data_IF_130563655766
#
_entry.id   IF_130563655766
#
_cell.length_a   1.000
_cell.length_b   1.000
_cell.length_c   1.000
_cell.angle_alpha   90.00
_cell.angle_beta   90.00
_cell.angle_gamma   90.00
#
_symmetry.space_group_name_H-M   'P 1'
#
loop_
_entity.id
_entity.type
_entity.pdbx_description
1 polymer ?
#
# COMPACT_ATOMS: atom_id res chain seq x y z
N UNK A 1 -1.29 -26.22 6.79
CA UNK A 1 -0.96 -25.28 8.25
C UNK A 1 -1.19 -26.66 9.15
N UNK A 2 0.30 -26.75 10.31
CA UNK A 2 0.34 -26.85 11.67
C UNK A 2 -1.00 -26.39 12.72
N UNK A 3 -1.34 -27.25 13.60
CA UNK A 3 -2.43 -26.15 14.63
C UNK A 3 -1.74 -25.21 15.69
N UNK A 4 -0.07 -25.50 15.39
CA UNK A 4 0.54 -24.23 16.10
C UNK A 4 0.74 -23.18 15.04
N UNK A 5 1.01 -23.18 13.72
CA UNK A 5 1.10 -22.57 12.67
C UNK A 5 0.04 -21.67 13.23
N UNK A 6 -1.41 -22.02 12.82
CA UNK A 6 -2.85 -21.46 13.05
C UNK A 6 -2.47 -20.42 14.15
N UNK A 7 -2.27 -21.04 15.66
CA UNK A 7 -2.17 -20.55 16.57
C UNK A 7 -1.99 -19.08 16.83
N UNK A 8 -0.03 -19.18 16.05
CA UNK A 8 0.28 -18.22 16.14
C UNK A 8 -0.03 -17.06 15.09
N UNK A 9 -0.41 -17.35 14.25
CA UNK A 9 -1.18 -16.30 13.05
C UNK A 9 -1.76 -15.61 13.21
N UNK A 10 -3.25 -16.23 13.95
CA UNK A 10 -4.16 -15.75 14.72
C UNK A 10 -4.40 -14.85 15.89
N UNK A 11 -3.08 -14.92 17.11
CA UNK A 11 -2.28 -14.51 17.67
C UNK A 11 -1.71 -12.85 17.19
N UNK A 12 -0.79 -13.14 15.93
CA UNK A 12 -0.99 -12.12 15.05
C UNK A 12 -1.44 -11.24 14.93
N UNK A 13 -2.75 -11.29 14.27
CA UNK A 13 -3.81 -10.71 13.27
C UNK A 13 -4.41 -10.26 14.71
N UNK A 14 -4.87 -11.17 16.17
CA UNK A 14 -5.29 -10.16 17.49
C UNK A 14 -4.75 -8.90 17.79
N UNK A 15 -3.12 -9.30 18.19
CA UNK A 15 -1.91 -8.36 18.52
C UNK A 15 -2.62 -7.11 17.55
N UNK A 16 -2.30 -7.28 16.03
CA UNK A 16 -1.81 -6.20 15.12
C UNK A 16 -3.04 -6.02 15.62
N UNK A 17 -4.03 -6.37 15.15
CA UNK A 17 -5.62 -5.16 15.34
C UNK A 17 -5.71 -4.60 16.82
N UNK A 18 -5.77 -5.39 17.92
CA UNK A 18 -5.25 -4.57 19.33
C UNK A 18 -4.23 -3.57 19.01
N UNK A 19 -3.23 -3.62 18.40
CA UNK A 19 -2.49 -2.42 18.61
C UNK A 19 -2.70 -1.40 17.42
N UNK A 20 -3.63 -1.43 16.77
CA UNK A 20 -3.98 -0.49 15.33
C UNK A 20 -5.28 -0.14 15.96
N UNK A 21 -5.98 -0.64 17.62
CA UNK A 21 -6.99 -0.14 17.70
C UNK A 21 -6.63 1.03 18.78
N UNK A 22 -5.17 0.38 19.71
CA UNK A 22 -4.66 1.92 20.48
C UNK A 22 -4.30 2.53 19.78
N UNK A 23 -3.52 2.66 18.78
CA UNK A 23 -3.24 3.56 18.08
C UNK A 23 -4.31 4.50 17.83
N UNK A 24 -5.10 4.08 16.62
CA UNK A 24 -6.04 5.05 16.27
C UNK A 24 -6.72 5.73 17.56
N UNK A 25 -7.41 4.99 18.62
CA UNK A 25 -7.66 5.71 19.86
C UNK A 25 -6.51 7.02 20.28
N UNK A 26 -5.54 6.88 20.23
CA UNK A 26 -4.66 8.04 20.73
C UNK A 26 -4.56 9.04 19.53
N UNK A 27 -4.63 8.84 18.16
CA UNK A 27 -4.86 9.48 17.41
C UNK A 27 -6.07 10.07 16.65
N UNK A 28 -7.35 9.80 17.58
CA UNK A 28 -8.67 10.08 17.05
C UNK A 28 -8.85 11.09 16.66
N UNK A 29 -9.88 11.29 14.74
CA UNK A 29 -10.28 12.26 14.28
C UNK A 29 -10.89 13.37 14.81
N UNK A 30 -11.07 14.31 15.25
CA UNK A 30 -11.75 15.67 15.94
C UNK A 30 -13.04 15.56 15.30
N UNK A 31 -12.61 15.47 13.89
CA UNK A 31 -13.84 15.42 12.89
C UNK A 31 -13.25 14.78 11.53
N UNK A 32 -14.46 14.90 10.60
CA UNK A 32 -13.68 13.95 9.08
C UNK A 32 -13.83 15.39 7.81
N UNK A 33 -13.58 15.39 7.67
CA UNK A 33 -13.54 17.15 6.28
C UNK A 33 -13.77 15.87 4.71
N UNK A 34 -13.89 17.33 4.16
CA UNK A 34 -14.14 16.83 2.70
C UNK A 34 -12.85 16.33 2.11
N UNK A 35 -11.49 16.23 2.64
CA UNK A 35 -9.82 15.89 2.54
C UNK A 35 -10.22 13.84 2.96
N UNK A 36 -10.54 13.88 4.32
CA UNK A 36 -10.65 12.26 4.22
C UNK A 36 -11.60 11.72 3.17
N UNK A 37 -12.75 11.70 2.88
CA UNK A 37 -13.40 11.24 1.84
C UNK A 37 -12.83 10.80 0.77
N UNK A 38 -12.01 11.73 0.13
CA UNK A 38 -11.63 12.11 -1.43
C UNK A 38 -10.48 10.81 -1.18
N UNK A 39 -9.39 11.24 0.15
CA UNK A 39 -8.45 10.27 0.14
C UNK A 39 -8.93 8.44 0.53
N UNK A 40 -10.24 8.60 1.26
CA UNK A 40 -10.88 6.97 1.23
C UNK A 40 -10.87 6.62 -0.21
N UNK A 41 -11.70 7.44 -0.79
CA UNK A 41 -11.92 7.03 -2.06
C UNK A 41 -10.43 6.34 -3.22
N UNK A 42 -9.82 7.60 -3.06
CA UNK A 42 -8.31 7.10 -4.04
C UNK A 42 -7.91 6.01 -3.74
N UNK A 43 -7.71 5.71 -1.59
CA UNK A 43 -7.08 4.62 -1.56
C UNK A 43 -7.33 3.35 -1.81
N UNK A 44 -9.38 3.58 -1.67
CA UNK A 44 -9.82 2.25 -2.30
C UNK A 44 -9.58 2.13 -3.72
N UNK A 45 -9.40 3.42 -4.24
CA UNK A 45 -9.38 2.32 -5.93
C UNK A 45 -7.72 2.42 -6.01
N UNK A 46 -6.85 2.92 -5.55
CA UNK A 46 -5.28 2.65 -5.26
C UNK A 46 -5.27 1.02 -4.66
N UNK A 47 -6.13 0.66 -4.10
CA UNK A 47 -6.54 -0.96 -3.90
C UNK A 47 -6.85 -1.91 -4.97
N UNK A 48 -8.12 -1.36 -5.86
CA UNK A 48 -8.28 -2.16 -7.12
C UNK A 48 -6.90 -1.84 -8.59
N UNK A 49 -5.99 -1.01 -8.41
CA UNK A 49 -4.67 -0.80 -9.15
C UNK A 49 -3.74 -2.23 -8.97
N UNK A 50 -3.45 -3.24 -9.09
CA UNK A 50 -2.70 -4.08 -9.21
C UNK A 50 -1.65 -4.24 -10.78
N UNK A 51 -0.69 -3.48 -10.57
CA UNK A 51 0.39 -4.07 -12.32
C UNK A 51 1.39 -5.19 -12.02
N UNK A 52 0.84 -5.77 -12.73
CA UNK A 52 1.90 -7.25 -12.96
C UNK A 52 3.12 -6.91 -13.45
N UNK A 53 4.14 -6.55 -13.02
CA UNK A 53 5.43 -6.21 -13.85
C UNK A 53 6.37 -7.51 -14.43
N UNK A 54 6.65 -6.93 -15.89
CA UNK A 54 6.83 -7.91 -16.68
C UNK A 54 7.76 -8.57 -16.72
N UNK A 55 9.14 -8.50 -15.73
CA UNK A 55 10.04 -8.85 -15.57
C UNK A 55 10.54 -9.69 -14.17
N UNK A 56 9.35 -10.34 -13.66
CA UNK A 56 9.09 -11.21 -12.33
C UNK A 56 7.98 -11.01 -11.57
N UNK A 57 7.03 -12.41 -11.41
CA UNK A 57 5.86 -12.19 -10.67
C UNK A 57 5.51 -11.76 -9.50
N UNK A 58 6.15 -10.27 -9.12
CA UNK A 58 5.85 -9.34 -8.11
C UNK A 58 4.95 -8.25 -8.53
N UNK A 59 3.91 -8.40 -7.90
CA UNK A 59 2.40 -7.46 -8.16
C UNK A 59 3.12 -6.56 -7.45
N UNK A 60 3.17 -5.18 -8.27
CA UNK A 60 3.26 -3.81 -7.51
C UNK A 60 1.81 -3.53 -6.97
N UNK A 61 1.46 -3.34 -5.87
CA UNK A 61 0.24 -2.25 -5.64
C UNK A 61 0.55 -0.97 -5.57
N UNK A 62 -0.46 -0.23 -5.83
CA UNK A 62 -0.55 0.92 -6.31
C UNK A 62 -1.31 1.65 -4.80
N UNK A 63 -1.69 1.04 -3.93
CA UNK A 63 -2.16 1.15 -3.00
C UNK A 63 -1.60 2.12 -1.97
N UNK A 64 -0.05 1.63 -2.17
CA UNK A 64 0.65 2.28 -0.99
C UNK A 64 1.03 3.25 -1.48
N UNK A 65 0.86 4.16 -2.68
CA UNK A 65 0.66 5.40 -3.22
C UNK A 65 -0.27 6.35 -2.84
N UNK A 66 -0.99 5.77 -2.72
CA UNK A 66 -1.96 6.83 -2.03
C UNK A 66 -1.88 6.76 -0.60
N UNK A 67 -1.81 5.75 -0.11
CA UNK A 67 -1.52 5.34 1.36
C UNK A 67 -0.35 6.55 1.80
N UNK A 68 1.03 6.66 0.90
CA UNK A 68 2.05 7.52 1.59
C UNK A 68 1.11 9.22 1.17
N UNK A 69 0.81 9.13 0.22
CA UNK A 69 -0.38 10.35 0.03
C UNK A 69 -1.09 11.01 1.03
N UNK A 70 -2.13 9.77 1.79
CA UNK A 70 -3.09 9.96 2.52
C UNK A 70 -2.10 10.64 3.68
N UNK A 71 -1.40 9.81 4.10
CA UNK A 71 -0.54 9.87 5.21
C UNK A 71 -0.03 11.47 5.46
N UNK A 72 0.59 12.03 4.09
CA UNK A 72 1.58 13.64 4.03
C UNK A 72 0.43 14.36 4.35
N UNK A 73 -0.64 14.34 3.76
CA UNK A 73 -1.99 15.18 3.49
C UNK A 73 -2.69 15.20 4.99
N UNK A 74 -3.18 13.80 5.09
CA UNK A 74 -4.31 14.46 6.49
C UNK A 74 -3.64 13.96 7.59
N UNK A 75 -4.49 14.55 8.58
CA UNK A 75 -3.93 14.64 10.05
C UNK A 75 -3.80 12.53 10.55
N UNK A 76 -2.78 12.26 11.11
CA UNK A 76 -2.76 11.01 11.44
C UNK A 76 -3.74 10.17 11.88
N UNK A 77 -4.80 10.42 12.64
CA UNK A 77 -5.88 9.88 12.36
C UNK A 77 -6.62 9.97 11.04
N UNK A 78 -7.15 10.46 10.73
CA UNK A 78 -7.55 10.57 8.80
C UNK A 78 -6.99 9.57 8.53
N UNK A 79 -5.87 9.52 8.18
CA UNK A 79 -5.21 9.14 7.35
C UNK A 79 -5.22 7.55 7.87
N UNK A 80 -4.76 7.18 9.55
CA UNK A 80 -4.89 5.57 9.18
C UNK A 80 -6.38 5.59 9.50
N UNK A 81 -7.10 5.66 9.33
CA UNK A 81 -8.20 5.67 9.11
C UNK A 81 -9.05 5.48 8.30
N UNK A 82 -8.80 6.27 7.11
CA UNK A 82 -9.09 6.16 5.70
C UNK A 82 -8.33 5.06 4.79
N UNK A 83 -6.84 4.96 5.25
CA UNK A 83 -6.06 3.61 4.89
C UNK A 83 -6.87 2.40 5.43
N UNK A 84 -7.10 2.37 6.08
CA UNK A 84 -7.38 0.92 6.57
C UNK A 84 -8.92 1.09 6.33
N UNK A 85 -9.89 1.77 6.46
CA UNK A 85 -11.29 1.52 6.02
C UNK A 85 -11.26 1.17 4.49
N UNK A 86 -10.48 1.89 3.10
CA UNK A 86 -10.51 1.11 2.50
C UNK A 86 -9.63 -0.01 1.88
N UNK A 87 -8.85 -0.45 3.01
CA UNK A 87 -8.67 -1.91 2.22
C UNK A 87 -9.18 -2.49 3.10
N UNK A 88 -9.68 -2.51 4.02
CA UNK A 88 -10.64 -3.53 4.83
C UNK A 88 -12.17 -3.83 3.62
N UNK A 89 -12.73 -2.15 3.72
CA UNK A 89 -13.59 -2.30 2.56
C UNK A 89 -13.36 -3.37 1.08
N UNK A 90 -12.16 -3.09 0.44
CA UNK A 90 -11.96 -3.23 -0.94
C UNK A 90 -11.49 -4.77 -0.51
N UNK A 91 -10.83 -5.14 0.24
CA UNK A 91 -10.40 -7.06 0.64
C UNK A 91 -11.68 -7.29 0.64
N UNK A 92 -12.85 -6.87 1.66
CA UNK A 92 -14.04 -7.65 2.25
C UNK A 92 -15.16 -7.59 0.54
N UNK A 93 -15.21 -6.40 0.27
CA UNK A 93 -16.36 -6.42 -1.08
C UNK A 93 -15.54 -6.84 -2.37
N UNK A 94 -14.50 -6.02 -2.92
CA UNK A 94 -14.24 -6.17 -4.11
C UNK A 94 -13.46 -7.38 -4.40
N UNK A 95 -12.15 -7.78 -3.23
CA UNK A 95 -10.95 -9.23 -3.79
C UNK A 95 -12.36 -10.12 -2.84
N UNK A 96 -12.91 -10.20 -2.24
CA UNK A 96 -13.54 -11.54 -1.36
C UNK A 96 -12.46 -12.08 -0.43
N UNK A 97 -11.98 -11.62 -0.06
CA UNK A 97 -10.33 -12.18 1.02
C UNK A 97 -11.51 -12.78 2.25
N UNK A 98 -10.44 -13.72 3.08
CA UNK A 98 -10.53 -14.16 3.79
C UNK A 98 -11.10 -13.09 5.25
N UNK A 99 -12.09 -13.10 6.15
CA UNK A 99 -12.27 -11.54 7.31
C UNK A 99 -10.88 -11.53 7.73
N UNK A 100 -10.18 -12.52 8.35
CA UNK A 100 -8.89 -12.69 9.34
C UNK A 100 -7.85 -11.84 8.33
N UNK A 101 -7.68 -12.31 7.04
CA UNK A 101 -6.61 -11.70 6.41
C UNK A 101 -7.02 -9.91 6.09
N UNK A 102 -8.52 -9.63 5.75
CA UNK A 102 -8.23 -8.53 5.44
C UNK A 102 -8.01 -7.15 6.66
N UNK A 103 -8.84 -8.09 7.92
CA UNK A 103 -8.51 -7.67 9.18
C UNK A 103 -7.44 -7.11 9.66
N UNK A 104 -6.17 -8.10 9.27
CA UNK A 104 -4.97 -7.96 9.67
C UNK A 104 -4.51 -6.81 8.74
N UNK A 105 -4.86 -7.03 7.29
CA UNK A 105 -3.99 -6.07 6.34
C UNK A 105 -4.16 -4.57 6.43
N UNK A 106 -5.66 -4.23 7.17
CA UNK A 106 -5.98 -2.97 7.21
C UNK A 106 -5.38 -2.46 8.58
N UNK A 107 -5.70 -3.46 9.85
CA UNK A 107 -4.74 -2.85 10.89
C UNK A 107 -3.27 -2.56 10.93
N UNK A 108 -2.61 -3.60 9.89
CA UNK A 108 -0.95 -3.52 9.42
C UNK A 108 -0.87 -2.00 8.37
N UNK A 109 -2.13 -1.77 7.88
CA UNK A 109 -1.97 -0.53 6.71
C UNK A 109 -2.10 0.61 7.93
N UNK A 110 -3.10 0.45 9.05
CA UNK A 110 -3.13 1.70 9.54
C UNK A 110 -2.08 2.07 10.41
N UNK A 111 -0.74 1.13 11.22
CA UNK A 111 0.01 0.79 11.68
C UNK A 111 0.83 1.42 11.25
N UNK A 112 1.33 0.92 9.67
CA UNK A 112 2.29 1.94 9.04
C UNK A 112 2.15 3.35 8.62
N UNK A 113 1.07 3.82 7.98
CA UNK A 113 0.53 4.81 8.17
C UNK A 113 0.89 5.62 9.17
N UNK A 114 0.35 5.10 10.61
CA UNK A 114 0.79 6.12 11.86
C UNK A 114 2.14 6.38 12.15
N UNK A 115 3.17 5.34 11.81
CA UNK A 115 4.43 5.26 11.80
C UNK A 115 4.88 6.58 11.14
N UNK A 116 4.65 6.31 9.57
CA UNK A 116 5.23 6.89 8.52
C UNK A 116 4.42 8.67 9.38
N UNK A 117 3.19 9.03 9.76
CA UNK A 117 2.59 10.31 10.49
C UNK A 117 3.45 10.74 11.12
N UNK A 118 4.15 9.62 11.97
CA UNK A 118 4.82 9.89 13.55
C UNK A 118 6.11 10.26 12.87
N UNK A 119 6.75 10.05 12.27
CA UNK A 119 8.20 10.06 11.71
C UNK A 119 8.22 11.45 10.76
N UNK A 120 7.15 11.50 10.33
CA UNK A 120 6.81 13.09 9.35
C UNK A 120 6.51 14.38 10.00
N UNK A 121 5.88 14.11 11.15
CA UNK A 121 5.42 14.77 12.43
C UNK A 121 6.85 15.64 12.92
N UNK A 122 7.42 14.58 13.18
CA UNK A 122 8.75 14.69 14.27
C UNK A 122 9.57 15.61 13.43
N UNK A 123 9.85 15.26 12.48
CA UNK A 123 10.85 16.05 11.46
C UNK A 123 10.28 17.27 10.82
N UNK A 124 9.18 17.63 10.63
CA UNK A 124 8.51 18.49 9.72
C UNK A 124 7.79 19.90 10.57
N UNK A 125 8.82 19.81 12.35
CA UNK A 125 8.08 20.90 13.47
C UNK A 125 6.76 21.85 13.14
N UNK A 126 5.83 20.68 12.77
CA UNK A 126 4.32 20.86 12.62
C UNK A 126 4.40 21.37 11.46
N UNK A 127 4.99 21.48 11.04
CA UNK A 127 4.24 22.04 9.26
C UNK A 127 3.74 21.14 8.33
N UNK A 128 2.92 20.85 7.67
CA UNK A 128 2.31 20.17 6.73
C UNK A 128 2.41 20.76 5.24
N UNK A 129 3.04 21.97 5.25
CA UNK A 129 2.77 22.61 4.09
C UNK A 129 3.97 21.96 2.73
N UNK A 130 3.65 20.76 2.21
CA UNK A 130 4.51 19.96 1.02
C UNK A 130 5.12 20.67 0.51
N UNK A 131 4.37 21.99 -0.16
CA UNK A 131 5.05 22.40 -1.35
C UNK A 131 6.32 23.16 -1.00
N UNK A 132 5.85 23.66 0.25
CA UNK A 132 7.22 24.55 0.85
C UNK A 132 8.35 23.76 1.30
N UNK A 133 8.04 22.76 1.85
CA UNK A 133 9.17 21.74 2.30
C UNK A 133 9.94 21.13 0.77
N UNK A 134 9.15 20.60 0.10
CA UNK A 134 9.99 19.96 -1.27
C UNK A 134 10.08 21.64 -1.80
N UNK A 135 9.90 22.58 -2.32
CA UNK A 135 10.60 23.94 -2.91
C UNK A 135 11.88 24.46 -2.07
N UNK A 136 12.27 23.93 -0.91
CA UNK A 136 12.91 24.31 -0.20
C UNK A 136 14.28 22.82 0.29
N UNK A 137 13.83 22.00 -0.50
CA UNK A 137 14.67 20.93 -0.80
C UNK A 137 14.64 20.00 0.91
N UNK A 138 13.73 20.66 1.98
CA UNK A 138 13.45 19.98 3.41
C UNK A 138 13.17 18.78 2.96
N UNK A 139 13.75 17.41 2.34
CA UNK A 139 13.34 16.07 2.12
C UNK A 139 13.63 15.24 3.07
N UNK A 140 13.53 15.64 4.84
CA UNK A 140 14.27 14.86 5.85
C UNK A 140 12.61 14.66 6.34
N UNK A 141 11.61 14.92 6.49
CA UNK A 141 10.60 14.53 6.85
C UNK A 141 9.49 13.42 5.87
N UNK A 142 10.09 13.79 4.45
CA UNK A 142 9.06 12.78 3.57
C UNK A 142 10.01 11.88 3.61
N UNK A 143 11.38 11.30 3.85
CA UNK A 143 12.16 10.46 3.93
C UNK A 143 11.75 9.68 4.94
N UNK A 144 12.16 10.30 6.05
CA UNK A 144 11.56 9.46 7.03
C UNK A 144 9.79 9.31 7.26
N UNK A 145 8.76 9.58 6.60
CA UNK A 145 7.84 9.18 6.58
C UNK A 145 7.92 7.82 5.54
N UNK A 146 8.57 7.81 4.41
CA UNK A 146 8.88 6.82 3.55
C UNK A 146 9.43 5.43 4.29
N UNK A 147 10.39 5.88 5.38
CA UNK A 147 10.99 4.73 6.01
C UNK A 147 10.18 4.57 7.07
N UNK A 148 9.39 4.90 7.85
CA UNK A 148 7.97 4.73 8.95
C UNK A 148 7.48 3.43 8.23
N UNK A 149 6.54 4.37 7.36
CA UNK A 149 5.66 3.66 6.32
C UNK A 149 6.70 1.97 6.36
N UNK A 150 7.76 1.99 5.00
CA UNK A 150 8.02 1.06 5.02
C UNK A 150 8.57 -0.22 6.10
N UNK A 151 9.27 0.58 7.27
CA UNK A 151 9.48 -0.50 7.77
C UNK A 151 8.66 -1.07 8.73
N UNK A 152 7.35 -0.26 8.96
CA UNK A 152 6.42 -1.29 9.72
C UNK A 152 5.44 -2.23 8.82
N UNK A 153 5.54 -1.70 7.71
CA UNK A 153 4.60 -2.41 6.40
C UNK A 153 5.46 -3.81 6.14
N UNK A 154 6.67 -3.72 6.08
CA UNK A 154 7.40 -4.52 5.12
C UNK A 154 7.64 -5.72 6.76
N UNK A 155 7.99 -5.23 7.57
CA UNK A 155 8.01 -6.17 9.30
C UNK A 155 6.99 -6.88 9.00
N UNK A 156 5.70 -6.40 9.03
CA UNK A 156 4.43 -7.18 9.26
C UNK A 156 4.63 -8.09 8.42
N UNK A 157 4.73 -8.05 6.94
CA UNK A 157 4.56 -8.67 5.78
C UNK A 157 5.37 -9.91 6.23
N UNK A 158 6.52 -9.69 6.52
CA UNK A 158 7.89 -10.55 6.80
C UNK A 158 7.11 -11.24 7.86
N UNK A 159 6.44 -11.13 9.21
CA UNK A 159 6.55 -11.53 9.77
C UNK A 159 5.27 -12.88 9.89
N UNK A 160 3.96 -12.26 9.31
CA UNK A 160 3.06 -13.04 8.75
C UNK A 160 3.64 -14.21 7.76
N UNK A 161 4.57 -14.07 6.48
CA UNK A 161 5.21 -14.97 5.84
C UNK A 161 5.82 -16.00 6.52
N UNK A 162 6.33 -15.58 7.55
CA UNK A 162 7.95 -16.46 8.23
C UNK A 162 7.23 -17.55 9.23
N UNK A 163 5.70 -16.76 9.82
CA UNK A 163 5.29 -17.68 10.59
C UNK A 163 4.08 -18.97 9.64
N UNK A 164 3.86 -18.16 8.90
CA UNK A 164 2.44 -19.30 7.93
C UNK A 164 3.09 -20.07 7.34
N UNK A 165 4.53 -19.96 6.34
CA UNK A 165 4.76 -20.35 5.66
C UNK A 165 6.32 -21.90 6.54
N UNK A 166 6.10 -21.33 8.23
CA UNK A 166 6.80 -21.72 8.76
C UNK A 166 8.56 -22.16 8.44
N UNK A 167 9.14 -20.56 7.63
CA UNK A 167 10.48 -20.57 7.00
C UNK A 167 10.85 -19.46 8.28
N UNK A 168 12.28 -19.39 7.86
CA UNK A 168 13.30 -18.31 8.88
C UNK A 168 12.98 -16.46 8.23
N UNK A 169 12.59 -15.93 9.27
CA UNK A 169 12.40 -14.40 9.03
C UNK A 169 13.40 -13.99 7.67
N UNK A 170 14.70 -13.82 7.99
CA UNK A 170 15.36 -14.14 7.17
C UNK A 170 15.29 -14.38 5.51
N UNK A 171 15.11 -15.20 5.61
CA UNK A 171 14.30 -16.05 4.38
C UNK A 171 13.25 -15.55 3.53
N UNK A 172 12.38 -14.92 4.87
CA UNK A 172 11.04 -14.34 4.07
C UNK A 172 11.24 -13.07 3.77
N UNK A 173 12.14 -12.26 4.33
CA UNK A 173 12.57 -10.61 4.28
C UNK A 173 13.69 -11.17 2.95
N UNK A 174 14.45 -12.11 2.07
CA UNK A 174 15.31 -11.98 1.27
C UNK A 174 14.45 -12.56 0.01
N UNK A 175 13.65 -13.03 0.01
CA UNK A 175 12.56 -13.84 -0.70
C UNK A 175 11.61 -12.55 -1.51
N UNK A 176 11.07 -11.73 -0.02
CA UNK A 176 10.37 -10.66 -0.83
C UNK A 176 10.61 -9.37 -1.17
N UNK A 177 11.68 -9.11 -0.77
CA UNK A 177 12.44 -7.36 -0.18
C UNK A 177 13.87 -7.69 -0.59
N UNK A 178 14.65 -8.48 -0.68
CA UNK A 178 16.05 -8.83 -0.78
C UNK A 178 16.24 -8.23 -2.55
N UNK A 179 15.65 -7.56 -3.22
CA UNK A 179 15.88 -7.33 -4.50
C UNK A 179 16.16 -6.07 -4.74
N UNK A 180 17.45 -5.10 -5.37
CA UNK A 180 17.52 -3.59 -5.42
C UNK A 180 16.17 -3.36 -6.60
N UNK A 181 15.88 -4.21 -7.17
CA UNK A 181 14.25 -3.75 -8.19
C UNK A 181 13.20 -3.63 -7.03
N UNK A 182 12.92 -4.45 -5.87
CA UNK A 182 11.42 -4.10 -4.83
C UNK A 182 12.24 -2.59 -4.11
N UNK A 183 13.54 -2.22 -4.31
CA UNK A 183 13.30 -1.13 -3.96
C UNK A 183 13.52 0.34 -4.51
N UNK A 184 14.32 -0.04 -5.56
CA UNK A 184 13.23 0.97 -6.90
C UNK A 184 12.12 0.98 -7.01
N UNK A 185 11.44 -0.12 -7.33
CA UNK A 185 9.84 0.21 -7.37
C UNK A 185 8.97 0.83 -6.34
N UNK A 186 9.57 0.58 -5.01
CA UNK A 186 8.93 0.93 -3.72
C UNK A 186 9.36 2.70 -3.26
N UNK A 187 10.56 2.82 -4.20
CA UNK A 187 10.81 4.19 -4.34
C UNK A 187 10.29 5.16 -5.53
N UNK A 188 9.83 4.82 -6.64
CA UNK A 188 9.48 4.87 -7.33
C UNK A 188 7.32 5.26 -6.87
N UNK A 189 7.02 4.49 -6.62
CA UNK A 189 5.75 4.45 -5.81
C UNK A 189 5.37 5.67 -4.78
N UNK A 190 6.26 5.36 -3.64
CA UNK A 190 6.90 6.43 -2.80
C UNK A 190 6.60 8.18 -3.38
N UNK A 191 7.49 7.86 -4.34
CA UNK A 191 7.95 9.85 -4.81
C UNK A 191 6.69 9.93 -6.16
N UNK A 192 6.07 9.30 -6.75
CA UNK A 192 4.57 9.26 -7.04
C UNK A 192 3.44 9.35 -5.58
N UNK A 193 3.87 9.32 -4.49
CA UNK A 193 2.68 9.46 -3.50
C UNK A 193 2.88 10.61 -3.12
N UNK A 194 4.49 11.38 -3.18
CA UNK A 194 4.77 12.74 -3.01
C UNK A 194 4.34 13.62 -4.02
N UNK A 195 3.95 13.10 -5.17
CA UNK A 195 3.54 14.25 -6.03
C UNK A 195 2.05 14.17 -6.17
N UNK A 196 1.55 13.41 -6.15
CA UNK A 196 0.08 13.67 -5.93
C UNK A 196 -0.14 14.43 -4.21
N UNK A 197 0.28 14.20 -3.04
CA UNK A 197 0.56 14.69 -2.28
C UNK A 197 0.22 16.46 -2.05
N UNK A 198 1.65 16.43 -3.27
CA UNK A 198 1.58 18.26 -3.46
C UNK A 198 0.96 18.54 -4.20
N UNK A 199 0.36 18.09 -5.45
CA UNK A 199 -0.44 18.32 -5.76
C UNK A 199 -2.09 18.87 -5.25
N UNK A 200 -2.35 17.62 -4.38
CA UNK A 200 -3.35 18.29 -3.09
C UNK A 200 -3.29 19.15 -2.84
N UNK A 201 -2.11 19.49 -1.91
CA UNK A 201 -1.30 20.73 -1.23
C UNK A 201 -1.83 21.79 -2.25
N UNK A 202 -1.60 22.17 -3.18
CA UNK A 202 -1.22 23.17 -3.72
C UNK A 202 -2.70 23.56 -4.72
N UNK A 203 -3.62 22.95 -5.72
CA UNK A 203 -4.47 22.78 -5.95
C UNK A 203 -5.63 22.03 -5.47
N UNK A 204 -5.39 21.08 -4.43
CA UNK A 204 -6.97 20.17 -4.23
C UNK A 204 -6.99 19.33 -4.79
N UNK A 205 -8.10 18.35 -4.74
CA UNK A 205 -8.64 17.61 -5.38
C UNK A 205 -8.43 17.61 -6.52
N UNK A 206 -8.58 18.64 -7.32
CA UNK A 206 -8.53 18.17 -9.04
C UNK A 206 -6.95 18.52 -8.92
N UNK A 207 -6.21 19.15 -8.75
CA UNK A 207 -4.73 18.90 -9.17
C UNK A 207 -4.43 17.24 -8.76
N UNK A 208 -4.69 16.54 -7.70
CA UNK A 208 -4.87 15.26 -7.61
C UNK A 208 -5.29 14.40 -8.94
N UNK A 209 -6.52 14.59 -8.99
CA UNK A 209 -7.17 14.13 -10.00
C UNK A 209 -5.79 13.82 -11.69
N UNK A 210 -5.66 15.41 -11.95
CA UNK A 210 -4.84 15.66 -12.90
C UNK A 210 -3.78 14.96 -13.35
N UNK A 211 -3.74 14.39 -12.21
CA UNK A 211 -2.14 13.83 -11.89
C UNK A 211 -2.17 11.82 -11.90
N UNK A 212 -3.27 11.77 -11.19
CA UNK A 212 -3.78 10.32 -10.90
C UNK A 212 -4.51 9.50 -12.00
N UNK A 213 -5.02 10.59 -12.98
CA UNK A 213 -6.13 9.98 -14.15
C UNK A 213 -4.74 9.66 -15.61
N UNK A 214 -4.16 10.37 -15.39
CA UNK A 214 -2.65 9.67 -16.86
C UNK A 214 -2.40 8.31 -16.25
N UNK A 215 -2.18 8.36 -15.03
CA UNK A 215 -1.22 7.00 -14.86
C UNK A 215 -1.79 6.25 -14.22
N UNK A 216 -3.40 6.27 -13.49
CA UNK A 216 -4.18 5.31 -13.89
C UNK A 216 -4.34 4.59 -15.35
N UNK A 217 -4.63 5.34 -16.18
CA UNK A 217 -4.97 4.89 -17.99
C UNK A 217 -3.50 4.38 -17.82
N UNK A 218 -2.16 4.82 -17.62
CA UNK A 218 -1.00 4.48 -18.43
C UNK A 218 -0.93 2.68 -17.82
N UNK A 219 -1.60 2.63 -16.08
CA UNK A 219 -1.71 0.98 -15.40
C UNK A 219 -2.37 0.51 -16.03
N UNK A 220 -3.53 0.69 -16.85
CA UNK A 220 -4.67 -0.25 -17.06
C UNK A 220 -4.13 -0.47 -18.31
N UNK A 221 -3.74 0.56 -19.64
CA UNK A 221 -3.14 0.03 -20.50
C UNK A 221 -1.58 -0.83 -20.57
N UNK A 222 -1.04 -0.51 -19.59
CA UNK A 222 0.18 -1.58 -19.25
C UNK A 222 -0.13 -3.33 -18.59
N UNK A 223 -1.68 -2.74 -17.76
CA UNK A 223 -2.12 -4.54 -17.90
C UNK A 223 -2.65 -5.14 -19.08
N UNK A 224 -3.52 -4.44 -19.34
CA UNK A 224 -3.87 -5.03 -20.68
C UNK A 224 -3.30 -5.29 -21.77
N UNK A 225 -2.18 -4.88 -21.71
CA UNK A 225 -0.85 -5.28 -22.69
C UNK A 225 0.04 -6.53 -21.96
N UNK A 226 0.19 -6.54 -20.82
CA UNK A 226 0.70 -7.76 -20.15
C UNK A 226 0.04 -9.22 -20.22
N UNK A 227 -1.57 -8.75 -20.30
CA UNK A 227 -2.66 -10.14 -20.33
C UNK A 227 -3.03 -10.64 -21.51
N UNK A 228 -2.27 -9.62 -22.93
CA UNK A 228 -2.41 -10.02 -24.32
C UNK A 228 -0.78 -10.67 -24.48
N UNK A 229 -0.09 -10.22 -24.08
CA UNK A 229 1.43 -11.41 -24.04
C UNK A 229 1.48 -12.52 -23.84
N UNK A 230 0.79 -12.57 -22.47
CA UNK A 230 0.51 -13.66 -21.79
C UNK A 230 -0.82 -14.92 -22.25
N UNK A 231 -1.55 -14.34 -23.40
CA UNK A 231 -2.64 -14.93 -23.91
C UNK A 231 -1.85 -15.78 -25.27
N UNK A 232 -1.28 -14.91 -25.96
CA UNK A 232 -0.02 -15.36 -26.88
C UNK A 232 0.81 -16.30 -27.22
N UNK A 233 1.68 -16.14 -25.41
CA UNK A 233 2.94 -17.17 -25.25
C UNK A 233 1.57 -18.73 -25.46
N UNK A 234 0.66 -18.75 -24.67
CA UNK A 234 0.10 -20.40 -24.56
C UNK A 234 -0.13 -20.78 -25.76
N UNK A 235 0.85 -21.97 -25.75
CA UNK A 235 0.92 -22.65 -27.18
C UNK A 235 -0.62 -23.40 -27.21
N UNK A 236 -1.87 -22.72 -28.46
CA UNK A 236 -2.67 -23.82 -28.28
C UNK A 236 -2.93 -25.26 -28.58
N UNK A 237 -3.16 -25.86 -27.37
CA UNK A 237 -3.21 -26.88 -27.11
C UNK A 237 -4.15 -27.77 -27.35
N UNK A 238 -4.54 -27.41 -28.72
CA UNK A 238 -5.97 -27.52 -29.30
C UNK A 238 -5.54 -28.40 -31.06
N UNK A 239 -4.42 -27.79 -31.22
CA UNK A 239 -4.38 -27.76 -32.76
C UNK A 239 -3.54 -29.69 -33.09
N UNK A 240 -2.73 -30.29 -31.92
CA UNK A 240 -2.39 -31.59 -32.17
C UNK A 240 -3.18 -32.80 -31.84
N UNK A 241 -4.35 -32.55 -31.01
CA UNK A 241 -5.63 -33.29 -31.44
C UNK A 241 -6.16 -33.73 -32.57
N UNK A 242 -6.59 -32.48 -33.17
CA UNK A 242 -7.20 -32.16 -34.56
C UNK A 242 -6.87 -33.04 -35.48
N UNK A 243 -5.30 -33.00 -35.53
CA UNK A 243 -4.47 -33.94 -37.09
C UNK A 243 -4.30 -35.02 -36.69
N UNK A 244 -4.73 -35.56 -35.39
CA UNK A 244 -4.35 -37.44 -35.06
C UNK A 244 -5.72 -37.92 -35.32
N UNK A 245 -7.18 -37.24 -36.12
CA UNK A 245 -8.24 -37.78 -35.88
C UNK A 245 -8.41 -38.01 -37.64
#
# INVERSE_FOLDING_TARGET
MSRSARIRTTALVVATVALATVALARAWPDGVGRGFWFWLAACAAGELLWVRLPLGGATLSMASCFNISALLVLPAGEAMLATAAATLGMELIAMRKRPERALYNAAQTALAVGAGAAAFDALSGGGRDLVQLLSQLRLAPFLAACAGFYAVNRAAVVLVVAWSGEIPLREAWRRNFGSSYEALSSGAVFSLGALLATHYSGIGMAGTLLVALPLVLACDGMRRFTERLDAESRPEAGDDERRAA
#
